data_IF_756854059665
#
_entry.id   IF_756854059665
#
_cell.length_a   1.000
_cell.length_b   1.000
_cell.length_c   1.000
_cell.angle_alpha   90.00
_cell.angle_beta   90.00
_cell.angle_gamma   90.00
#
_symmetry.space_group_name_H-M   'P 1'
#
loop_
_entity.id
_entity.type
_entity.pdbx_description
1 polymer ?
#
# COMPACT_ATOMS: atom_id res chain seq x y z
N UNK A 1 -20.57 66.19 2.87
CA UNK A 1 -21.41 64.65 4.03
C UNK A 1 -20.16 64.22 3.63
N UNK A 2 -19.35 63.58 4.49
CA UNK A 2 -18.47 62.21 4.30
C UNK A 2 -19.04 60.67 5.14
N UNK A 3 -18.99 60.05 4.17
CA UNK A 3 -19.51 58.55 4.89
C UNK A 3 -18.23 58.01 5.46
N UNK A 4 -17.89 57.75 6.57
CA UNK A 4 -16.97 56.96 7.00
C UNK A 4 -16.83 55.65 6.53
N UNK A 5 -16.05 55.15 5.87
CA UNK A 5 -15.98 53.65 5.27
C UNK A 5 -15.43 53.27 6.86
N UNK A 6 -16.07 52.25 7.33
CA UNK A 6 -15.70 51.36 8.64
C UNK A 6 -14.59 50.23 8.02
N UNK A 7 -13.24 50.59 8.32
CA UNK A 7 -12.42 49.94 8.24
C UNK A 7 -12.38 48.26 9.34
N UNK A 8 -13.10 47.46 9.00
CA UNK A 8 -13.01 46.49 9.72
C UNK A 8 -11.51 45.29 9.26
N UNK A 9 -10.62 46.07 10.29
CA UNK A 9 -9.39 44.79 10.53
C UNK A 9 -10.25 43.83 11.25
N UNK A 10 -11.05 43.10 10.82
CA UNK A 10 -11.23 41.21 11.29
C UNK A 10 -9.70 40.81 10.67
N UNK A 11 -8.77 40.98 11.38
CA UNK A 11 -7.78 39.79 11.15
C UNK A 11 -8.51 38.23 10.65
N UNK A 12 -8.86 38.05 9.81
CA UNK A 12 -9.27 36.74 9.28
C UNK A 12 -7.87 35.30 9.82
N UNK A 13 -7.77 35.03 10.57
CA UNK A 13 -6.53 34.39 11.99
C UNK A 13 -6.74 32.76 11.17
N UNK A 14 -6.61 32.55 9.80
CA UNK A 14 -6.75 30.96 9.19
C UNK A 14 -6.16 31.06 7.90
N UNK A 15 -5.18 32.03 7.39
CA UNK A 15 -4.23 31.44 6.73
C UNK A 15 -3.18 30.98 6.51
N UNK A 16 -3.19 29.95 7.52
CA UNK A 16 -2.11 28.60 8.14
C UNK A 16 -2.30 27.53 7.64
N UNK A 17 -3.89 27.60 7.52
CA UNK A 17 -4.42 26.48 7.42
C UNK A 17 -4.05 25.61 5.79
N UNK A 18 -3.41 26.27 5.11
CA UNK A 18 -2.95 26.18 3.82
C UNK A 18 -2.74 24.54 3.53
N UNK A 19 -3.06 23.66 3.09
CA UNK A 19 -2.98 22.05 2.83
C UNK A 19 -1.54 21.72 3.15
N UNK A 20 -1.91 20.73 4.37
CA UNK A 20 -1.44 19.53 5.20
C UNK A 20 -1.82 18.50 4.34
N UNK A 21 -1.60 17.90 3.05
CA UNK A 21 -2.05 16.42 1.98
C UNK A 21 -2.64 15.75 3.57
N UNK A 22 -3.96 15.36 3.86
CA UNK A 22 -4.41 14.82 4.14
C UNK A 22 -3.50 13.62 4.41
N UNK A 23 -2.80 12.70 5.26
CA UNK A 23 -2.02 11.29 5.12
C UNK A 23 -3.47 10.74 6.28
N UNK A 24 -3.54 9.54 6.07
CA UNK A 24 -4.60 8.01 6.18
C UNK A 24 -3.61 7.28 6.53
N UNK A 25 -3.71 6.28 7.76
CA UNK A 25 -3.12 5.21 8.23
C UNK A 25 -3.95 3.81 7.57
N UNK A 26 -2.71 3.33 6.86
CA UNK A 26 -2.95 2.13 6.16
C UNK A 26 -3.87 0.59 7.42
N UNK A 27 -4.84 0.57 8.09
CA UNK A 27 -5.56 -0.26 8.94
C UNK A 27 -5.11 -1.65 7.62
N UNK A 28 -4.78 -2.47 9.10
CA UNK A 28 -4.52 -3.87 8.25
C UNK A 28 -6.18 -5.02 8.63
N UNK A 29 -6.43 -5.66 8.31
CA UNK A 29 -7.88 -6.87 9.14
C UNK A 29 -6.90 -7.37 9.69
N UNK A 30 -7.27 -7.88 10.79
CA UNK A 30 -6.65 -8.75 11.68
C UNK A 30 -6.94 -10.36 11.18
N UNK A 31 -7.60 -10.62 10.04
CA UNK A 31 -7.41 -12.07 9.40
C UNK A 31 -6.74 -12.13 8.11
N UNK A 32 -5.96 -10.77 7.65
CA UNK A 32 -4.86 -10.89 6.48
C UNK A 32 -3.34 -11.37 7.04
N UNK A 33 -3.58 -11.93 6.14
CA UNK A 33 -1.81 -12.60 6.12
C UNK A 33 -0.84 -11.64 5.92
N UNK A 34 0.14 -11.07 6.39
CA UNK A 34 1.80 -10.46 6.10
C UNK A 34 2.24 -10.46 5.11
N UNK A 35 1.77 -11.60 4.23
CA UNK A 35 2.01 -11.96 2.85
C UNK A 35 1.33 -11.34 2.10
N UNK A 36 0.05 -11.43 2.17
CA UNK A 36 -1.00 -10.49 0.89
C UNK A 36 -1.06 -9.13 1.41
N UNK A 37 -0.89 -8.58 2.88
CA UNK A 37 -0.34 -7.29 2.76
C UNK A 37 0.58 -6.50 2.26
N UNK A 38 1.17 -7.20 2.01
CA UNK A 38 3.03 -6.76 1.40
C UNK A 38 2.65 -6.81 -0.02
N UNK A 39 2.15 -7.84 -1.10
CA UNK A 39 1.18 -7.91 -2.09
C UNK A 39 0.36 -6.74 -2.29
N UNK A 40 -0.41 -6.87 -1.92
CA UNK A 40 -1.06 -5.25 -1.63
C UNK A 40 -0.45 -3.91 -1.88
N UNK A 41 0.04 -3.89 -1.08
CA UNK A 41 0.89 -2.62 -1.26
C UNK A 41 1.90 -2.65 -2.29
N UNK A 42 2.44 -3.38 -2.92
CA UNK A 42 3.11 -3.42 -3.75
C UNK A 42 2.26 -3.11 -4.82
N UNK A 43 0.74 -3.87 -5.05
CA UNK A 43 0.34 -3.33 -6.20
C UNK A 43 -0.04 -2.16 -5.88
N UNK A 44 -0.68 -1.29 -4.78
CA UNK A 44 -0.82 0.10 -4.69
C UNK A 44 0.17 0.71 -5.72
N UNK A 45 1.46 0.50 -5.00
CA UNK A 45 2.71 1.26 -6.11
C UNK A 45 2.64 1.08 -7.19
N UNK A 46 2.57 -0.26 -7.90
CA UNK A 46 2.78 -0.39 -9.66
C UNK A 46 1.47 0.67 -9.94
N UNK A 47 -0.13 0.88 -9.81
CA UNK A 47 -1.04 0.86 -9.94
C UNK A 47 -1.08 2.74 -9.60
N UNK A 48 -0.02 3.10 -9.10
CA UNK A 48 0.57 4.97 -8.68
C UNK A 48 1.57 4.97 -9.69
N UNK A 49 2.34 4.14 -10.31
CA UNK A 49 3.22 4.74 -11.27
C UNK A 49 2.35 4.13 -12.88
N UNK A 50 1.28 3.25 -13.11
CA UNK A 50 0.43 3.47 -14.17
C UNK A 50 -0.65 4.34 -14.72
N UNK A 51 -0.60 5.16 -12.86
CA UNK A 51 -1.89 6.14 -12.74
C UNK A 51 -0.62 7.73 -13.21
N UNK A 52 0.29 7.49 -13.35
CA UNK A 52 1.51 8.77 -13.64
C UNK A 52 0.88 9.55 -14.81
N UNK A 53 1.00 10.98 -15.03
CA UNK A 53 1.12 11.40 -16.36
C UNK A 53 2.46 10.98 -17.41
N UNK A 54 1.82 10.08 -18.30
CA UNK A 54 2.60 9.84 -19.39
C UNK A 54 3.09 11.02 -19.94
N UNK A 55 4.85 10.92 -20.33
CA UNK A 55 5.83 12.51 -20.96
C UNK A 55 4.89 12.91 -21.61
N UNK A 56 4.54 14.46 -21.68
CA UNK A 56 4.25 15.73 -22.22
C UNK A 56 2.22 15.71 -22.15
N UNK A 57 2.28 14.89 -21.06
CA UNK A 57 0.57 14.71 -20.67
C UNK A 57 0.45 15.26 -19.81
N UNK A 58 -0.76 16.34 -18.87
CA UNK A 58 -1.20 16.86 -17.83
C UNK A 58 -1.83 15.69 -16.97
N UNK A 59 -1.30 15.32 -16.09
CA UNK A 59 -1.63 14.70 -15.10
C UNK A 59 -3.63 14.46 -14.80
N UNK A 60 -3.67 13.30 -15.03
CA UNK A 60 -4.68 12.72 -15.57
C UNK A 60 -6.07 13.94 -14.01
N UNK A 61 -7.23 14.79 -14.45
CA UNK A 61 -8.25 15.63 -13.28
C UNK A 61 -8.64 14.25 -12.94
N UNK A 62 -8.98 14.61 -11.16
CA UNK A 62 -9.71 13.51 -10.75
C UNK A 62 -9.14 13.44 -8.88
N UNK A 63 -9.92 12.47 -8.35
CA UNK A 63 -9.75 12.07 -7.18
C UNK A 63 -8.40 11.35 -7.06
N UNK A 64 -7.06 12.14 -6.81
CA UNK A 64 -5.74 11.47 -6.37
C UNK A 64 -5.92 10.39 -5.51
N UNK A 65 -5.11 9.34 -5.85
CA UNK A 65 -4.64 7.88 -4.83
C UNK A 65 -4.46 8.97 -3.41
N UNK A 66 -5.16 8.41 -2.41
CA UNK A 66 -4.79 8.92 -1.07
C UNK A 66 -3.70 9.03 -0.50
N UNK A 67 -2.97 9.46 0.16
CA UNK A 67 -1.06 9.23 0.85
C UNK A 67 -2.08 8.39 1.87
N UNK A 68 -1.53 7.20 2.05
CA UNK A 68 -1.83 6.31 3.12
C UNK A 68 0.23 6.44 3.58
N UNK A 69 -0.24 6.14 5.35
CA UNK A 69 1.27 5.96 6.11
C UNK A 69 1.21 4.76 6.35
N UNK A 70 2.31 3.79 6.36
CA UNK A 70 1.74 2.31 7.20
C UNK A 70 1.61 2.68 8.59
N UNK A 71 0.96 1.69 9.57
CA UNK A 71 0.47 1.81 10.78
C UNK A 71 0.71 0.21 11.42
N UNK A 72 0.77 0.31 12.47
CA UNK A 72 0.16 -0.99 12.78
C UNK A 72 -0.97 -1.19 13.43
N UNK A 73 -2.05 -0.80 13.43
CA UNK A 73 -3.64 -0.80 13.33
C UNK A 73 -4.13 -1.59 12.61
N UNK A 74 -4.20 -2.39 13.32
CA UNK A 74 -5.49 -3.33 13.11
C UNK A 74 -7.15 -3.46 13.32
N UNK A 75 -7.49 -3.92 12.31
CA UNK A 75 -9.30 -3.52 12.15
C UNK A 75 -9.61 -4.89 12.24
N UNK A 76 -10.27 -5.28 13.49
CA UNK A 76 -10.67 -6.53 14.22
C UNK A 76 -12.11 -6.91 13.66
N UNK A 77 -12.66 -5.88 13.53
CA UNK A 77 -14.43 -5.85 12.83
C UNK A 77 -14.34 -6.19 11.38
N UNK A 78 -13.61 -6.30 10.53
CA UNK A 78 -13.28 -6.26 8.88
C UNK A 78 -13.44 -7.82 8.84
N UNK A 79 -14.77 -7.89 8.29
CA UNK A 79 -15.12 -9.66 7.72
C UNK A 79 -14.41 -10.22 6.81
N UNK A 80 -13.53 -11.34 6.90
CA UNK A 80 -12.77 -12.46 6.42
C UNK A 80 -13.76 -12.83 5.08
N UNK A 81 -13.22 -12.06 3.95
CA UNK A 81 -13.57 -12.56 2.69
C UNK A 81 -13.70 -14.28 2.65
N UNK A 82 -14.66 -15.15 2.76
CA UNK A 82 -14.93 -16.59 2.10
C UNK A 82 -14.10 -16.75 0.61
N UNK A 83 -14.20 -17.82 0.46
CA UNK A 83 -12.70 -18.11 -0.88
C UNK A 83 -11.68 -18.02 -0.88
N UNK A 84 -11.12 -17.31 0.12
CA UNK A 84 -9.58 -17.20 -0.09
C UNK A 84 -8.81 -18.54 0.07
N UNK A 85 -7.40 -18.56 -0.97
CA UNK A 85 -6.68 -19.49 -0.45
C UNK A 85 -5.97 -19.64 1.02
N UNK A 86 -5.57 -20.43 1.51
CA UNK A 86 -5.33 -20.91 2.77
C UNK A 86 -4.01 -19.70 3.27
N UNK A 87 -3.13 -19.49 2.60
CA UNK A 87 -1.84 -18.51 2.58
C UNK A 87 -2.62 -17.11 3.07
N UNK A 88 -3.56 -16.77 2.48
CA UNK A 88 -4.29 -15.43 2.55
C UNK A 88 -4.74 -15.00 3.98
N UNK A 89 -5.08 -15.94 4.89
CA UNK A 89 -5.32 -15.97 6.56
C UNK A 89 -3.90 -15.73 7.25
N UNK A 90 -4.08 -15.18 8.15
CA UNK A 90 -3.33 -14.92 9.35
C UNK A 90 -3.72 -16.71 9.65
N UNK A 91 -2.34 -16.91 10.03
CA UNK A 91 -2.70 -18.19 10.97
C UNK A 91 -2.96 -18.40 12.87
N UNK A 92 -2.46 -17.39 12.83
CA UNK A 92 -2.97 -17.39 14.40
C UNK A 92 -4.53 -17.00 14.64
N UNK A 93 -5.05 -16.11 13.95
CA UNK A 93 -6.68 -15.63 13.55
C UNK A 93 -7.24 -16.48 13.25
N UNK A 94 -6.70 -17.75 11.97
CA UNK A 94 -7.55 -18.72 11.88
C UNK A 94 -7.36 -19.83 13.14
N UNK A 95 -6.71 -19.91 13.90
CA UNK A 95 -6.37 -20.89 15.05
C UNK A 95 -7.31 -20.26 16.12
N UNK A 96 -7.62 -19.31 15.95
CA UNK A 96 -8.62 -18.79 17.14
C UNK A 96 -10.56 -18.80 16.72
N UNK A 97 -10.42 -19.34 15.46
CA UNK A 97 -11.84 -19.15 15.25
C UNK A 97 -12.28 -20.64 15.50
N UNK A 98 -13.61 -20.75 15.67
CA UNK A 98 -14.41 -22.36 15.84
C UNK A 98 -14.58 -22.91 14.44
N UNK A 99 -14.30 -24.12 14.36
CA UNK A 99 -14.80 -25.14 13.46
C UNK A 99 -15.66 -24.93 12.43
N UNK A 100 -17.02 -24.33 12.71
CA UNK A 100 -18.10 -23.86 11.90
C UNK A 100 -18.13 -22.49 11.31
N UNK A 101 -17.23 -21.57 11.52
CA UNK A 101 -16.75 -20.63 11.49
C UNK A 101 -15.38 -20.49 10.15
N UNK A 102 -14.61 -21.63 10.94
CA UNK A 102 -13.48 -21.89 9.50
C UNK A 102 -14.18 -22.83 8.05
N UNK A 103 -15.16 -23.49 8.49
CA UNK A 103 -16.30 -24.33 7.79
C UNK A 103 -16.63 -23.22 6.59
N UNK A 104 -17.59 -22.03 7.60
CA UNK A 104 -17.89 -21.21 6.43
C UNK A 104 -17.46 -20.05 5.71
N UNK A 105 -15.86 -20.03 5.85
CA UNK A 105 -14.92 -19.18 5.10
C UNK A 105 -14.54 -19.88 4.20
N UNK A 106 -14.78 -21.20 3.71
CA UNK A 106 -14.89 -22.10 2.56
C UNK A 106 -13.37 -22.14 1.87
N UNK A 107 -12.49 -22.36 2.67
CA UNK A 107 -10.98 -21.81 2.52
C UNK A 107 -10.33 -23.07 1.59
N UNK A 108 -9.95 -22.37 0.38
CA UNK A 108 -9.30 -23.20 -0.60
C UNK A 108 -7.84 -23.74 -0.05
N UNK A 109 -7.74 -24.96 -0.30
CA UNK A 109 -6.52 -25.73 -0.06
C UNK A 109 -5.73 -25.74 -0.92
N UNK A 110 -5.15 -24.29 -1.53
CA UNK A 110 -4.12 -23.91 -2.00
C UNK A 110 -3.85 -23.27 -1.97
N UNK A 111 -2.68 -22.36 -2.12
CA UNK A 111 -2.03 -21.50 -1.84
C UNK A 111 -1.52 -20.57 -3.26
N UNK A 112 -1.64 -19.17 -2.67
CA UNK A 112 -1.48 -18.39 -3.59
C UNK A 112 0.01 -17.78 -3.87
N UNK A 113 0.41 -17.42 -4.79
CA UNK A 113 1.74 -17.45 -5.28
C UNK A 113 1.70 -15.36 -5.17
N UNK A 114 2.18 -14.87 -4.09
CA UNK A 114 2.44 -13.36 -4.13
C UNK A 114 3.48 -13.20 -4.63
N UNK A 115 3.71 -13.38 -5.78
CA UNK A 115 5.10 -12.86 -6.83
C UNK A 115 3.96 -12.34 -7.50
N UNK A 116 5.04 -10.75 -7.47
CA UNK A 116 5.03 -9.44 -8.81
C UNK A 116 6.73 -9.54 -8.81
N UNK A 117 6.85 -9.98 -10.07
CA UNK A 117 8.28 -10.49 -10.77
C UNK A 117 8.56 -8.42 -10.91
N UNK A 118 9.69 -8.26 -10.16
CA UNK A 118 9.80 -6.92 -9.78
C UNK A 118 11.68 -7.12 -11.02
N UNK A 119 11.42 -6.67 -12.89
CA UNK A 119 12.30 -6.94 -12.93
C UNK A 119 13.62 -6.26 -13.21
N UNK A 120 13.89 -5.31 -11.78
CA UNK A 120 14.62 -4.96 -11.33
C UNK A 120 15.92 -5.69 -10.28
N UNK A 121 15.76 -6.72 -10.24
CA UNK A 121 16.48 -7.39 -9.43
C UNK A 121 17.18 -8.53 -10.42
N UNK A 122 17.32 -8.24 -11.49
CA UNK A 122 17.92 -9.58 -12.67
C UNK A 122 19.29 -8.66 -12.99
N UNK A 123 19.69 -7.12 -12.58
CA UNK A 123 21.03 -6.62 -13.28
C UNK A 123 22.20 -6.41 -12.20
N UNK A 124 22.28 -7.10 -10.76
CA UNK A 124 23.86 -6.77 -10.14
C UNK A 124 24.14 -8.02 -10.03
N UNK A 125 24.19 -9.13 -10.47
CA UNK A 125 24.96 -10.17 -10.10
C UNK A 125 25.41 -10.93 -11.37
N UNK A 126 25.98 -9.70 -12.06
CA UNK A 126 26.89 -10.23 -12.96
C UNK A 126 28.42 -9.88 -12.35
N UNK A 127 28.32 -10.09 -11.70
CA UNK A 127 30.21 -9.97 -10.67
C UNK A 127 30.80 -10.78 -11.44
N UNK A 128 32.21 -9.93 -12.49
CA UNK A 128 33.08 -10.42 -13.33
C UNK A 128 33.45 -11.42 -12.33
N UNK A 129 33.87 -12.78 -12.07
CA UNK A 129 34.57 -13.11 -11.38
C UNK A 129 35.07 -14.11 -12.94
N UNK A 130 35.88 -13.73 -13.42
CA UNK A 130 36.87 -14.67 -13.86
C UNK A 130 38.26 -14.20 -14.19
N UNK A 131 39.66 -13.91 -13.66
CA UNK A 131 40.84 -14.09 -14.16
C UNK A 131 41.53 -14.07 -12.93
N UNK A 132 41.90 -15.41 -12.56
CA UNK A 132 42.61 -15.68 -11.29
C UNK A 132 43.54 -17.31 -11.28
N UNK A 133 44.39 -17.19 -12.49
CA UNK A 133 45.31 -17.68 -12.43
C UNK A 133 45.57 -19.12 -13.19
N UNK A 134 46.68 -18.97 -14.30
CA UNK A 134 47.58 -20.25 -14.90
C UNK A 134 48.69 -19.84 -14.88
N UNK A 135 50.11 -20.35 -14.58
CA UNK A 135 51.20 -20.19 -14.63
C UNK A 135 52.10 -20.81 -15.68
N UNK A 136 53.32 -20.50 -15.36
CA UNK A 136 54.37 -21.28 -16.35
C UNK A 136 54.38 -21.00 -17.48
N UNK A 137 56.06 -20.39 -18.18
CA UNK A 137 57.11 -21.09 -17.97
C UNK A 137 58.36 -19.70 -17.94
#
# INVERSE_FOLDING_TARGET
MGTKGVSSNESNESATRRNKSRTFDRVTPTWRSSQLMVFMWRLDEVVERMKGPEFGKRKKAGNQMRNRIPSDKTNPEAVAPKGLPKNCYNEDWLAGLYRSQREMLNIRDKDYEFGIEDERDGAYLAGDEEEGEHMED
#
